data_IF_806514881425
#
_entry.id   IF_806514881425
#
_cell.length_a   1.000
_cell.length_b   1.000
_cell.length_c   1.000
_cell.angle_alpha   90.00
_cell.angle_beta   90.00
_cell.angle_gamma   90.00
#
_symmetry.space_group_name_H-M   'P 1'
#
loop_
_entity.id
_entity.type
_entity.pdbx_description
1 polymer ?
#
# COMPACT_ATOMS: atom_id res chain seq x y z
N UNK A 1 -9.31 11.79 -11.29
CA UNK A 1 -8.30 10.85 -10.25
C UNK A 1 -9.88 9.66 -10.02
N UNK A 2 -8.95 8.54 -10.39
CA UNK A 2 -9.76 7.30 -10.00
C UNK A 2 -8.76 6.66 -9.30
N UNK A 3 -9.12 6.25 -7.36
CA UNK A 3 -8.66 5.72 -6.48
C UNK A 3 -8.81 4.40 -6.92
N UNK A 4 -7.90 3.19 -6.66
CA UNK A 4 -7.78 1.37 -6.93
C UNK A 4 -7.38 1.26 -5.21
N UNK A 5 -8.58 0.02 -5.18
CA UNK A 5 -8.30 -0.41 -3.65
C UNK A 5 -7.71 -1.85 -3.91
N UNK A 6 -6.71 -1.96 -2.99
CA UNK A 6 -6.16 -3.41 -2.80
C UNK A 6 -6.13 -4.03 -1.43
N UNK A 7 -6.26 -5.00 -1.22
CA UNK A 7 -6.50 -5.93 -0.04
C UNK A 7 -4.75 -6.08 0.46
N UNK A 8 -4.47 -5.69 1.30
CA UNK A 8 -3.22 -6.51 2.02
C UNK A 8 -3.09 -7.39 2.80
N UNK A 9 -2.58 -8.53 2.52
CA UNK A 9 -2.40 -9.95 3.19
C UNK A 9 -0.90 -9.56 4.13
N UNK A 10 -1.50 -10.51 5.30
CA UNK A 10 -0.39 -10.56 6.16
C UNK A 10 0.21 -8.66 7.23
N UNK A 11 -0.80 -8.29 7.15
CA UNK A 11 -0.74 -7.28 7.91
C UNK A 11 -1.63 -7.06 9.43
N UNK A 12 -0.20 -7.90 10.60
CA UNK A 12 -1.09 -8.42 11.89
C UNK A 12 -0.58 -6.47 12.53
N UNK A 13 -0.10 -5.73 12.24
CA UNK A 13 -0.18 -4.66 13.23
C UNK A 13 0.18 -3.03 12.66
N UNK A 14 -0.52 -2.36 13.30
CA UNK A 14 -1.28 -0.72 12.78
C UNK A 14 -0.48 -0.25 12.26
N UNK A 15 0.72 -0.28 13.10
CA UNK A 15 2.36 0.08 12.33
C UNK A 15 2.91 -0.15 11.54
N UNK A 16 2.48 -1.52 10.86
CA UNK A 16 3.11 -2.11 9.75
C UNK A 16 2.00 -1.19 8.58
N UNK A 17 0.89 -0.18 8.74
CA UNK A 17 0.09 0.17 7.42
C UNK A 17 0.89 1.42 7.38
N UNK A 18 1.21 2.65 8.59
CA UNK A 18 2.27 3.74 8.50
C UNK A 18 3.28 3.62 7.89
N UNK A 19 4.02 2.44 7.92
CA UNK A 19 5.26 2.12 7.32
C UNK A 19 4.88 1.98 5.85
N UNK A 20 4.47 1.26 5.54
CA UNK A 20 3.52 1.09 4.07
C UNK A 20 3.73 2.64 3.19
N UNK A 21 2.69 3.05 3.81
CA UNK A 21 1.89 4.51 3.47
C UNK A 21 3.57 5.64 3.38
N UNK A 22 4.20 5.83 4.47
CA UNK A 22 5.55 6.21 4.37
C UNK A 22 6.55 6.46 3.57
N UNK A 23 6.87 4.62 2.95
CA UNK A 23 8.07 3.95 2.00
C UNK A 23 7.55 4.50 0.66
N UNK A 24 5.48 4.20 0.69
CA UNK A 24 5.21 4.91 -0.89
C UNK A 24 5.05 6.43 -0.90
N UNK A 25 5.24 7.04 -0.09
CA UNK A 25 4.99 8.74 -0.16
C UNK A 25 6.24 9.27 -0.08
N UNK A 26 7.81 8.05 0.13
CA UNK A 26 9.10 8.72 0.28
C UNK A 26 9.67 8.71 -1.71
N UNK A 27 8.64 7.72 -2.21
CA UNK A 27 9.02 7.22 -3.75
C UNK A 27 8.27 8.13 -4.48
N UNK A 28 7.15 9.72 -4.06
CA UNK A 28 6.46 10.10 -4.94
C UNK A 28 5.11 9.46 -4.65
N UNK A 29 4.69 8.30 -4.58
CA UNK A 29 3.60 7.52 -4.55
C UNK A 29 2.46 7.83 -3.60
N UNK A 30 0.84 8.65 -3.66
CA UNK A 30 -0.01 9.07 -2.47
C UNK A 30 -0.33 7.93 -2.18
N UNK A 31 -0.28 6.89 -1.65
CA UNK A 31 -1.05 5.90 -0.99
C UNK A 31 -1.54 5.76 -0.02
N UNK A 32 -2.67 5.41 0.67
CA UNK A 32 -3.69 5.59 1.87
C UNK A 32 -3.77 4.00 2.80
N UNK A 33 -3.48 3.13 3.40
CA UNK A 33 -3.59 2.19 4.78
C UNK A 33 -4.49 2.35 4.92
N UNK A 34 -5.87 1.83 5.06
CA UNK A 34 -6.44 1.54 6.23
C UNK A 34 -6.13 0.29 6.64
N UNK A 35 -5.57 -0.09 7.76
CA UNK A 35 -5.36 -0.85 8.83
C UNK A 35 -6.87 -1.64 9.19
N UNK A 36 -7.68 -0.95 9.46
CA UNK A 36 -8.94 -1.60 10.48
C UNK A 36 -9.78 -2.24 9.08
N UNK A 37 -9.17 -2.04 7.32
CA UNK A 37 -10.06 -2.63 6.62
C UNK A 37 -8.89 -3.60 5.79
N UNK A 38 -7.98 -3.82 5.88
CA UNK A 38 -6.55 -4.09 5.56
C UNK A 38 -6.73 -3.74 3.79
N UNK A 39 -7.08 -2.43 3.58
CA UNK A 39 -6.69 -2.57 2.56
C UNK A 39 -6.45 -0.84 2.07
N UNK A 40 -5.34 -1.15 0.86
CA UNK A 40 -4.52 -0.71 0.46
C UNK A 40 -5.42 0.68 -0.64
N UNK A 41 -4.77 1.98 -0.73
CA UNK A 41 -6.02 3.09 -1.68
C UNK A 41 -4.59 3.39 -2.21
N UNK A 42 -4.52 3.35 -3.49
CA UNK A 42 -3.52 4.18 -4.14
C UNK A 42 -4.65 4.39 -5.70
N UNK A 43 -4.23 6.09 -6.32
CA UNK A 43 -3.96 6.68 -7.29
C UNK A 43 -3.85 5.38 -8.77
N UNK A 44 -4.38 5.67 -9.63
CA UNK A 44 -4.80 4.44 -10.61
C UNK A 44 -3.56 5.19 -11.76
N UNK A 45 -3.14 6.26 -11.61
CA UNK A 45 -2.67 6.99 -11.94
C UNK A 45 -0.88 6.69 -11.79
N UNK A 46 -0.61 5.78 -10.01
CA UNK A 46 0.80 5.26 -9.78
C UNK A 46 0.78 4.03 -10.56
N UNK A 47 2.19 3.56 -10.54
CA UNK A 47 2.45 2.19 -11.02
C UNK A 47 2.60 1.36 -9.76
N UNK A 48 1.65 0.69 -10.40
CA UNK A 48 1.40 -0.68 -9.46
C UNK A 48 2.35 -1.98 -9.23
N UNK A 49 3.73 -1.62 -9.95
CA UNK A 49 4.51 -2.35 -10.07
C UNK A 49 5.73 -1.86 -9.31
N UNK A 50 5.95 -0.75 -9.02
CA UNK A 50 6.78 -0.29 -8.13
C UNK A 50 6.09 -0.30 -6.69
N UNK A 51 4.90 0.28 -6.18
CA UNK A 51 3.93 -0.29 -5.33
C UNK A 51 3.94 -1.63 -4.47
N UNK A 52 3.76 -2.79 -5.37
CA UNK A 52 3.93 -3.94 -5.10
C UNK A 52 5.37 -4.43 -4.49
N UNK A 53 6.55 -4.08 -5.35
CA UNK A 53 7.62 -4.18 -5.44
C UNK A 53 7.88 -3.38 -3.38
N UNK A 54 7.32 -2.59 -2.95
CA UNK A 54 7.85 -1.90 -1.92
C UNK A 54 7.61 -2.77 -0.79
N UNK A 55 5.98 -3.06 -1.22
CA UNK A 55 4.78 -3.75 -0.03
C UNK A 55 5.52 -5.30 -0.01
N UNK A 56 6.43 -6.19 -1.35
CA UNK A 56 6.97 -7.08 -0.94
C UNK A 56 8.07 -6.89 -0.52
N UNK A 57 8.71 -6.48 -0.40
CA UNK A 57 10.22 -5.65 0.41
C UNK A 57 10.02 -5.59 1.76
N UNK A 58 8.45 -5.11 1.94
CA UNK A 58 8.61 -5.63 3.79
C UNK A 58 7.92 -6.74 3.88
N UNK A 59 7.49 -7.36 3.33
CA UNK A 59 7.41 -8.62 3.51
C UNK A 59 6.14 -8.91 3.46
N UNK A 60 5.12 -8.33 3.11
CA UNK A 60 3.54 -7.94 2.52
C UNK A 60 3.39 -8.67 1.41
N UNK A 61 1.54 -9.08 0.99
CA UNK A 61 1.62 -9.09 0.08
C UNK A 61 0.10 -8.69 -0.37
N UNK A 62 0.27 -7.72 -1.72
CA UNK A 62 -1.16 -7.11 -1.78
C UNK A 62 -2.02 -8.21 -3.23
N UNK A 63 -3.18 -8.20 -3.08
CA UNK A 63 -4.50 -8.41 -3.69
C UNK A 63 -5.80 -7.85 -4.03
N UNK A 64 -5.71 -7.75 -5.36
CA UNK A 64 -7.37 -7.34 -5.71
C UNK A 64 -8.66 -7.68 -5.22
#
# INVERSE_FOLDING_TARGET
MSKVKYKIIGMDCPSCAMLIESELEDVGIEARVSYAKQVLEIDDSVDLEKTVKIISGLGYKIEK
#
